data_IF_676932679349
#
_entry.id   IF_676932679349
#
_cell.length_a   1.000
_cell.length_b   1.000
_cell.length_c   1.000
_cell.angle_alpha   90.00
_cell.angle_beta   90.00
_cell.angle_gamma   90.00
#
_symmetry.space_group_name_H-M   'P 1'
#
loop_
_entity.id
_entity.type
_entity.pdbx_description
1 polymer ?
#
# COMPACT_ATOMS: atom_id res chain seq x y z
N UNK A 1 3.51 -42.77 -22.72
CA UNK A 1 3.26 -43.04 -21.53
C UNK A 1 1.66 -42.68 -20.83
N UNK A 2 1.03 -43.76 -20.80
CA UNK A 2 -0.42 -43.54 -20.98
C UNK A 2 -1.17 -43.02 -19.05
N UNK A 3 -1.42 -41.95 -18.83
CA UNK A 3 -1.94 -42.02 -17.51
C UNK A 3 -3.56 -41.97 -17.38
N UNK A 4 -4.47 -43.03 -16.02
CA UNK A 4 -5.48 -43.18 -15.96
C UNK A 4 -6.18 -41.96 -16.04
N UNK A 5 -7.33 -42.01 -16.72
CA UNK A 5 -8.75 -41.20 -16.58
C UNK A 5 -9.34 -41.80 -14.90
N UNK A 6 -8.78 -40.70 -13.74
CA UNK A 6 -9.41 -40.75 -12.77
C UNK A 6 -11.00 -39.99 -12.64
N UNK A 7 -12.03 -40.32 -12.70
CA UNK A 7 -13.47 -39.69 -12.67
C UNK A 7 -13.17 -38.92 -11.52
N UNK A 8 -13.81 -37.60 -11.95
CA UNK A 8 -13.35 -36.30 -10.70
C UNK A 8 -14.14 -36.35 -10.07
N UNK A 9 -15.18 -37.02 -9.82
CA UNK A 9 -16.70 -36.21 -9.33
C UNK A 9 -16.49 -37.08 -8.25
N UNK A 10 -15.82 -37.92 -7.38
CA UNK A 10 -15.41 -38.08 -6.02
C UNK A 10 -14.48 -36.86 -4.73
N UNK A 11 -13.78 -36.23 -5.42
CA UNK A 11 -13.42 -35.65 -4.31
C UNK A 11 -13.82 -34.25 -4.15
N UNK A 12 -14.72 -33.42 -4.81
CA UNK A 12 -15.70 -32.73 -3.90
C UNK A 12 -16.92 -32.37 -3.21
N UNK A 13 -17.28 -33.68 -2.70
CA UNK A 13 -17.88 -34.42 -1.27
C UNK A 13 -17.45 -33.65 -0.18
N UNK A 14 -15.99 -33.27 0.27
CA UNK A 14 -15.80 -33.30 1.76
C UNK A 14 -15.53 -32.07 2.33
N UNK A 15 -15.98 -31.08 1.53
CA UNK A 15 -14.98 -29.30 1.99
C UNK A 15 -15.84 -28.71 1.80
N UNK A 16 -17.51 -28.81 2.09
CA UNK A 16 -18.01 -27.85 2.70
C UNK A 16 -18.94 -28.20 4.21
N UNK A 17 -17.68 -28.30 4.94
CA UNK A 17 -18.29 -28.25 6.30
C UNK A 17 -18.73 -26.72 6.47
N UNK A 18 -19.81 -26.63 6.15
CA UNK A 18 -20.37 -25.60 6.46
C UNK A 18 -19.14 -24.39 7.86
N UNK A 19 -18.34 -23.55 6.92
CA UNK A 19 -18.02 -22.54 8.20
C UNK A 19 -19.19 -21.89 8.55
N UNK A 20 -19.57 -21.79 9.96
CA UNK A 20 -20.78 -21.75 10.44
C UNK A 20 -20.77 -20.14 10.70
N UNK A 21 -21.79 -19.44 10.34
CA UNK A 21 -21.43 -18.40 10.92
C UNK A 21 -20.57 -17.13 11.78
N UNK A 22 -20.74 -17.97 13.21
CA UNK A 22 -20.12 -17.74 14.20
C UNK A 22 -18.09 -18.07 14.46
N UNK A 23 -18.10 -18.87 12.96
CA UNK A 23 -16.33 -18.97 13.13
C UNK A 23 -16.27 -17.64 11.92
N UNK A 24 -17.10 -17.47 11.13
CA UNK A 24 -16.65 -15.91 10.40
C UNK A 24 -16.67 -15.02 11.27
N UNK A 25 -17.20 -14.46 12.64
CA UNK A 25 -17.73 -13.71 12.99
C UNK A 25 -16.70 -13.78 14.35
N UNK A 26 -16.50 -15.19 14.52
CA UNK A 26 -15.14 -15.38 15.75
C UNK A 26 -13.75 -14.59 14.46
N UNK A 27 -13.26 -14.52 13.55
CA UNK A 27 -12.30 -14.17 13.06
C UNK A 27 -12.29 -12.98 12.43
N UNK A 28 -13.56 -12.61 12.06
CA UNK A 28 -13.57 -11.09 11.82
C UNK A 28 -13.43 -10.36 13.37
N UNK A 29 -13.87 -10.74 14.45
CA UNK A 29 -13.42 -10.22 15.64
C UNK A 29 -12.15 -10.51 16.39
N UNK A 30 -11.68 -11.87 15.98
CA UNK A 30 -10.39 -11.80 16.26
C UNK A 30 -9.17 -10.69 15.24
N UNK A 31 -9.51 -10.57 14.49
CA UNK A 31 -8.99 -9.60 13.29
C UNK A 31 -8.95 -8.19 13.70
N UNK A 32 -10.49 -8.09 14.03
CA UNK A 32 -10.72 -6.66 14.37
C UNK A 32 -10.20 -6.63 15.78
N UNK A 33 -9.55 -7.37 16.98
CA UNK A 33 -9.28 -6.69 18.12
C UNK A 33 -7.35 -6.87 17.83
N UNK A 34 -7.26 -7.57 17.10
CA UNK A 34 -5.72 -7.60 16.58
C UNK A 34 -5.48 -6.10 16.22
N UNK A 35 -6.04 -6.04 15.62
CA UNK A 35 -5.71 -4.48 14.62
C UNK A 35 -6.15 -3.35 15.23
N UNK A 36 -7.36 -3.45 16.50
CA UNK A 36 -7.36 -2.38 17.38
C UNK A 36 -6.01 -2.67 18.73
N UNK A 37 -5.64 -3.72 18.86
CA UNK A 37 -4.33 -3.77 19.73
C UNK A 37 -3.32 -3.46 18.91
N UNK A 38 -2.97 -3.40 17.67
CA UNK A 38 -2.02 -2.46 17.25
C UNK A 38 -2.45 -1.24 16.83
N UNK A 39 -3.64 -0.55 16.84
CA UNK A 39 -3.70 0.61 16.54
C UNK A 39 -3.94 1.41 17.88
N UNK A 40 -3.76 0.19 18.87
CA UNK A 40 -4.19 1.39 20.46
C UNK A 40 -2.68 1.99 20.52
N UNK A 41 -2.40 3.23 21.00
CA UNK A 41 -0.90 3.63 21.20
C UNK A 41 -0.39 2.82 22.46
N UNK A 42 1.06 2.38 22.35
CA UNK A 42 2.09 1.86 22.93
C UNK A 42 1.45 1.58 24.38
N UNK A 43 1.13 0.29 24.67
CA UNK A 43 0.83 -0.30 25.99
C UNK A 43 1.65 0.37 27.10
N UNK A 44 2.18 1.57 27.37
CA UNK A 44 2.71 2.12 28.21
C UNK A 44 2.39 3.24 28.40
N UNK A 45 1.92 3.05 29.78
CA UNK A 45 0.68 3.73 31.36
C UNK A 45 1.64 5.23 31.18
N UNK A 46 2.92 5.01 30.92
CA UNK A 46 3.97 6.75 30.95
C UNK A 46 4.01 7.64 30.04
N UNK A 47 3.52 6.81 28.93
CA UNK A 47 3.30 7.71 27.49
C UNK A 47 2.08 8.82 27.41
N UNK A 48 1.07 7.88 28.18
CA UNK A 48 0.03 8.78 27.92
C UNK A 48 -0.03 10.04 29.19
N UNK A 49 0.65 9.69 30.14
CA UNK A 49 0.64 10.53 31.48
C UNK A 49 2.11 11.67 30.71
N UNK A 50 2.51 11.14 30.12
CA UNK A 50 3.76 12.61 29.35
C UNK A 50 2.62 13.27 28.03
N UNK A 51 2.13 12.53 27.53
CA UNK A 51 1.29 13.47 26.40
C UNK A 51 0.22 14.47 27.25
N UNK A 52 -0.18 13.96 28.66
CA UNK A 52 -1.44 14.65 29.19
C UNK A 52 -0.76 16.12 29.79
N UNK A 53 0.60 15.71 30.24
CA UNK A 53 1.19 16.67 31.02
C UNK A 53 1.91 18.11 29.53
N UNK A 54 2.34 17.07 28.28
CA UNK A 54 2.72 18.34 27.55
C UNK A 54 1.21 19.06 26.82
N UNK A 55 0.24 18.41 27.10
CA UNK A 55 -0.63 18.42 26.75
C UNK A 55 -1.33 20.50 27.71
N UNK A 56 -1.57 19.94 28.75
CA UNK A 56 -1.45 20.58 30.16
C UNK A 56 -0.66 22.23 30.41
N UNK A 57 0.52 21.90 29.70
CA UNK A 57 1.64 22.72 29.58
C UNK A 57 0.87 23.61 28.81
N UNK A 58 0.96 23.28 26.95
CA UNK A 58 0.77 23.97 26.06
C UNK A 58 -0.59 24.73 26.11
N UNK A 59 -1.47 24.15 26.91
CA UNK A 59 -2.70 24.90 27.00
C UNK A 59 -2.05 26.18 28.27
N UNK A 60 -1.52 25.71 28.89
CA UNK A 60 -1.36 26.78 30.30
C UNK A 60 -0.22 28.21 29.50
N UNK A 61 0.42 27.70 28.58
CA UNK A 61 1.38 28.77 27.69
C UNK A 61 1.10 29.31 27.14
N UNK A 62 -0.08 28.77 26.21
CA UNK A 62 -0.29 29.65 24.99
C UNK A 62 -1.43 29.96 24.75
N UNK A 63 -2.43 30.78 25.60
CA UNK A 63 -3.84 31.11 25.22
C UNK A 63 -4.61 30.99 24.04
N UNK A 64 -3.97 31.64 23.07
CA UNK A 64 -4.11 32.01 21.94
C UNK A 64 -4.15 30.87 20.50
N UNK A 65 -3.93 29.66 21.29
CA UNK A 65 -3.69 28.10 20.39
C UNK A 65 -4.33 27.19 21.13
N UNK A 66 -5.08 27.65 22.28
CA UNK A 66 -5.65 26.51 22.95
C UNK A 66 -6.70 25.58 22.26
N UNK A 67 -7.99 26.40 21.36
CA UNK A 67 -8.43 25.40 19.94
C UNK A 67 -7.77 24.70 19.26
N UNK A 68 -6.87 25.22 18.68
CA UNK A 68 -6.20 24.04 18.17
C UNK A 68 -5.53 23.02 18.70
N UNK A 69 -5.42 23.50 19.82
CA UNK A 69 -4.61 21.96 20.80
C UNK A 69 -6.10 20.90 21.13
N UNK A 70 -6.97 21.67 21.70
CA UNK A 70 -8.09 20.97 22.38
C UNK A 70 -9.30 20.16 21.34
N UNK A 71 -9.13 20.60 20.47
CA UNK A 71 -10.05 20.24 19.37
C UNK A 71 -9.57 18.84 18.50
N UNK A 72 -8.55 18.93 18.44
CA UNK A 72 -7.37 17.34 17.81
C UNK A 72 -7.20 16.61 18.93
N UNK A 73 -7.19 17.06 19.88
CA UNK A 73 -7.43 15.74 21.17
C UNK A 73 -8.33 15.42 21.87
N UNK A 74 -9.60 16.40 21.51
CA UNK A 74 -11.07 15.97 22.14
C UNK A 74 -11.30 15.00 20.84
N UNK A 75 -11.01 14.99 19.45
CA UNK A 75 -11.27 14.41 18.31
C UNK A 75 -10.39 12.88 18.38
N UNK A 76 -9.00 13.28 19.07
CA UNK A 76 -8.56 11.90 19.05
C UNK A 76 -8.90 11.14 20.20
N UNK A 77 -9.61 11.60 21.12
CA UNK A 77 -9.77 11.13 22.31
C UNK A 77 -10.89 9.85 22.09
N UNK A 78 -12.29 10.41 21.12
CA UNK A 78 -13.26 9.75 20.18
C UNK A 78 -13.13 8.94 19.15
N UNK A 79 -11.80 9.19 18.37
CA UNK A 79 -11.60 8.00 16.97
C UNK A 79 -10.58 7.13 17.00
N UNK A 80 -11.03 6.30 16.57
CA UNK A 80 -9.68 5.20 16.17
C UNK A 80 -8.08 5.84 16.17
N UNK A 81 -7.51 5.22 17.23
CA UNK A 81 -6.04 5.81 16.97
C UNK A 81 -5.67 5.41 15.40
N UNK A 82 -5.10 6.35 14.74
CA UNK A 82 -4.70 6.31 13.90
C UNK A 82 -3.17 7.46 13.56
N UNK A 83 -2.09 6.68 12.84
CA UNK A 83 -0.93 7.59 12.74
C UNK A 83 -1.20 8.59 11.77
N UNK A 84 -1.87 8.74 11.37
CA UNK A 84 -2.47 10.36 10.16
C UNK A 84 -2.79 11.59 11.38
N UNK A 85 -3.27 10.96 12.46
CA UNK A 85 -3.88 11.48 13.18
C UNK A 85 -2.42 12.42 13.85
N UNK A 86 -1.75 11.93 14.49
CA UNK A 86 -0.11 12.45 14.77
C UNK A 86 0.50 13.27 13.60
N UNK A 87 0.21 13.07 12.11
CA UNK A 87 0.47 14.25 11.35
C UNK A 87 -0.21 15.39 11.32
N UNK A 88 -1.54 15.43 12.09
CA UNK A 88 -2.54 16.57 12.10
C UNK A 88 -1.71 17.59 13.23
N UNK A 89 -0.92 16.60 13.91
CA UNK A 89 -0.11 17.85 14.86
C UNK A 89 0.97 18.26 14.33
N UNK A 90 1.26 18.12 13.07
CA UNK A 90 2.80 18.99 12.82
C UNK A 90 2.81 20.38 13.11
N UNK A 91 1.31 20.97 12.30
CA UNK A 91 1.72 22.94 12.32
C UNK A 91 1.54 22.79 14.10
N UNK A 92 1.27 22.04 15.14
CA UNK A 92 1.04 22.87 16.60
C UNK A 92 2.68 22.50 16.64
N UNK A 93 3.49 21.38 15.97
CA UNK A 93 5.07 21.24 16.51
C UNK A 93 6.09 22.06 15.90
N UNK A 94 5.58 22.60 14.70
CA UNK A 94 6.34 23.58 13.71
C UNK A 94 6.15 25.04 14.69
N UNK A 95 4.97 25.40 15.32
CA UNK A 95 5.11 26.54 16.01
C UNK A 95 5.51 26.77 17.44
N UNK A 96 5.38 25.49 18.08
CA UNK A 96 6.25 25.14 19.19
C UNK A 96 7.72 25.17 19.40
N UNK A 97 8.64 24.50 18.02
CA UNK A 97 9.60 24.23 17.61
C UNK A 97 10.23 26.19 17.03
N UNK A 98 9.61 26.76 16.46
CA UNK A 98 9.56 27.76 15.87
C UNK A 98 9.74 29.08 17.32
N UNK A 99 8.75 28.58 18.36
CA UNK A 99 8.93 29.92 19.34
C UNK A 99 10.35 29.97 20.14
N UNK A 100 10.57 28.10 20.16
CA UNK A 100 11.55 27.64 21.08
C UNK A 100 13.14 28.49 20.53
N UNK A 101 13.20 28.01 18.82
CA UNK A 101 14.11 28.57 18.42
C UNK A 101 14.38 30.22 18.45
N UNK A 102 13.42 30.86 17.78
CA UNK A 102 13.34 32.48 18.67
C UNK A 102 13.84 32.79 20.31
N UNK A 103 13.67 32.08 20.96
CA UNK A 103 14.16 32.13 22.48
C UNK A 103 15.66 32.01 22.09
N UNK A 104 15.99 30.86 21.24
CA UNK A 104 17.66 31.01 21.56
C UNK A 104 18.40 31.71 21.16
N UNK A 105 19.98 31.57 21.73
CA UNK A 105 20.84 32.72 20.89
C UNK A 105 20.79 32.54 19.21
N UNK A 106 20.75 33.46 17.91
CA UNK A 106 20.70 33.39 16.96
C UNK A 106 21.61 32.15 16.53
N UNK A 107 23.05 31.93 16.87
CA UNK A 107 23.75 31.09 16.47
C UNK A 107 23.42 29.49 16.74
N UNK A 108 22.51 29.40 17.43
CA UNK A 108 22.22 28.13 18.11
C UNK A 108 21.16 27.74 17.62
N UNK A 109 20.26 28.63 16.88
CA UNK A 109 18.84 28.65 16.07
C UNK A 109 19.74 28.09 14.71
N UNK A 110 20.90 28.67 14.12
CA UNK A 110 20.97 28.60 12.74
C UNK A 110 21.75 27.67 12.86
N UNK A 111 22.80 26.77 14.02
CA UNK A 111 23.56 25.74 13.57
C UNK A 111 21.86 24.55 13.90
N UNK A 112 21.25 24.45 14.29
CA UNK A 112 19.91 23.79 14.63
C UNK A 112 18.88 23.81 13.38
N UNK A 113 19.04 24.59 12.79
CA UNK A 113 18.20 24.73 10.67
C UNK A 113 18.95 23.91 9.97
N UNK A 114 20.68 23.95 10.07
CA UNK A 114 21.24 23.92 9.21
C UNK A 114 21.47 22.22 9.74
N UNK A 115 21.33 21.43 10.69
CA UNK A 115 21.66 20.16 11.17
C UNK A 115 19.90 19.50 10.50
N UNK A 116 19.30 20.19 10.97
CA UNK A 116 17.58 19.74 10.21
C UNK A 116 18.11 19.27 8.85
N UNK A 117 18.37 20.45 7.75
CA UNK A 117 18.71 20.66 6.26
C UNK A 117 19.35 19.39 6.23
N UNK A 118 20.55 19.21 6.77
CA UNK A 118 21.82 18.24 6.96
C UNK A 118 20.99 16.62 7.21
N UNK A 119 20.34 16.74 8.20
CA UNK A 119 19.64 15.46 8.41
C UNK A 119 18.65 15.16 7.48
N UNK A 120 18.04 15.98 6.85
CA UNK A 120 17.06 15.28 5.77
C UNK A 120 17.53 15.70 4.44
N UNK A 121 18.28 15.90 3.97
CA UNK A 121 19.46 15.96 3.47
C UNK A 121 20.00 14.33 3.09
N UNK A 122 20.25 14.02 4.20
CA UNK A 122 21.74 13.07 4.39
C UNK A 122 21.11 12.11 4.47
N UNK A 123 19.49 11.62 4.94
CA UNK A 123 18.63 10.36 4.14
C UNK A 123 18.63 9.80 3.98
N UNK A 124 19.68 9.08 2.73
CA UNK A 124 19.56 7.93 2.34
C UNK A 124 18.94 6.72 2.63
N UNK A 125 18.45 6.32 2.20
CA UNK A 125 17.77 4.85 2.79
C UNK A 125 18.01 4.70 1.24
N UNK A 126 18.85 3.79 1.15
CA UNK A 126 18.66 3.17 -0.55
C UNK A 126 17.76 1.99 -0.84
N UNK A 127 17.65 1.48 0.52
CA UNK A 127 16.07 0.19 0.74
C UNK A 127 15.13 0.63 0.41
N UNK A 128 14.98 2.50 0.60
CA UNK A 128 13.54 2.73 0.48
C UNK A 128 13.15 2.82 -1.31
N UNK A 129 14.44 3.07 -1.81
CA UNK A 129 13.94 3.16 -3.40
C UNK A 129 13.40 1.33 -3.92
N UNK A 130 13.51 0.49 -2.66
CA UNK A 130 13.12 -1.10 -3.81
C UNK A 130 11.92 -1.28 -2.89
N UNK A 131 11.33 -0.44 -1.87
CA UNK A 131 10.41 -0.74 -1.28
C UNK A 131 8.73 -0.32 -1.80
N UNK A 132 8.65 -1.42 -1.61
CA UNK A 132 7.50 -1.38 -2.51
C UNK A 132 5.94 -0.36 -2.91
N UNK A 133 5.91 0.20 -1.26
CA UNK A 133 4.99 1.42 -1.55
C UNK A 133 5.57 2.33 -2.10
N UNK A 134 6.96 2.94 -2.47
CA UNK A 134 7.53 3.76 -3.61
C UNK A 134 7.26 3.53 -5.10
N UNK A 135 7.03 5.03 -5.77
CA UNK A 135 7.26 4.87 -7.07
C UNK A 135 8.41 4.68 -7.47
N UNK A 136 9.91 4.47 -7.34
CA UNK A 136 10.62 3.68 -7.57
C UNK A 136 10.56 2.47 -7.96
N UNK A 137 10.20 1.78 -6.97
CA UNK A 137 9.88 -0.25 -6.86
C UNK A 137 8.85 -0.39 -8.06
N UNK A 138 7.99 0.37 -8.00
CA UNK A 138 6.91 0.46 -8.70
C UNK A 138 7.61 0.15 -10.40
N UNK A 139 7.96 1.38 -10.86
CA UNK A 139 8.38 1.64 -11.65
C UNK A 139 9.73 0.69 -12.45
N UNK A 140 10.50 0.18 -11.33
CA UNK A 140 11.34 -1.12 -11.96
C UNK A 140 10.57 -2.25 -12.31
N UNK A 141 9.65 -2.56 -11.65
CA UNK A 141 8.33 -3.42 -11.76
C UNK A 141 7.90 -3.26 -13.82
N UNK A 142 7.17 -2.45 -13.64
CA UNK A 142 6.87 -1.95 -14.78
C UNK A 142 7.33 -2.48 -16.19
N UNK A 143 8.85 -0.96 -15.84
CA UNK A 143 10.26 -1.23 -16.96
C UNK A 143 10.78 -2.60 -17.02
N UNK A 144 10.78 -3.60 -15.65
CA UNK A 144 10.87 -5.25 -16.00
C UNK A 144 9.98 -6.11 -17.27
N UNK A 145 8.79 -5.45 -16.90
CA UNK A 145 7.68 -5.87 -18.09
C UNK A 145 7.67 -5.75 -19.29
N UNK A 146 8.24 -4.27 -19.61
CA UNK A 146 7.94 -3.82 -20.67
C UNK A 146 9.11 -4.38 -21.58
N UNK A 147 10.58 -4.36 -20.99
CA UNK A 147 11.94 -5.20 -21.46
C UNK A 147 11.08 -6.56 -21.93
N UNK A 148 11.02 -7.64 -20.71
CA UNK A 148 10.56 -8.63 -21.53
C UNK A 148 9.42 -8.66 -22.30
N UNK A 149 8.54 -8.00 -22.65
CA UNK A 149 7.22 -8.17 -23.33
C UNK A 149 8.39 -7.74 -25.04
N UNK A 150 9.44 -7.10 -24.43
CA UNK A 150 9.73 -6.72 -26.29
C UNK A 150 9.10 -5.91 -27.07
N UNK A 151 8.15 -5.55 -26.70
CA UNK A 151 6.38 -5.02 -27.75
C UNK A 151 5.54 -6.03 -27.84
N UNK A 152 5.99 -7.13 -27.74
CA UNK A 152 4.93 -8.26 -27.67
C UNK A 152 3.75 -7.66 -26.79
N UNK A 153 2.16 -7.79 -27.15
CA UNK A 153 1.17 -7.18 -26.78
C UNK A 153 0.93 -8.15 -24.94
N UNK A 154 0.78 -7.73 -23.91
CA UNK A 154 0.53 -8.42 -22.83
C UNK A 154 -0.22 -8.55 -21.88
N UNK A 155 -1.25 -9.13 -21.35
CA UNK A 155 -1.96 -8.79 -20.07
C UNK A 155 -0.98 -8.57 -18.43
N UNK A 156 -1.01 -8.07 -17.71
CA UNK A 156 -1.00 -7.33 -16.57
C UNK A 156 -1.59 -7.75 -15.45
N UNK A 157 -1.50 -8.51 -14.19
CA UNK A 157 -2.60 -8.79 -13.32
C UNK A 157 -1.86 -8.55 -11.87
N UNK A 158 -2.63 -7.72 -10.98
CA UNK A 158 -1.94 -7.08 -9.70
C UNK A 158 -2.37 -7.52 -8.31
N UNK A 159 -1.73 -8.30 -7.92
CA UNK A 159 -1.74 -8.48 -6.30
C UNK A 159 -1.20 -7.76 -5.48
N UNK A 160 -1.84 -6.49 -4.83
CA UNK A 160 -1.88 -6.04 -3.93
C UNK A 160 -2.40 -5.86 -2.82
N UNK A 161 -1.81 -5.47 -1.32
CA UNK A 161 -2.57 -5.57 -0.27
C UNK A 161 -3.50 -4.32 0.36
N UNK A 162 -3.54 -3.17 -1.12
CA UNK A 162 -4.15 -2.47 -0.56
C UNK A 162 -5.53 -2.42 -1.36
N UNK A 163 -6.35 -2.30 -0.28
CA UNK A 163 -7.95 -2.48 -0.54
C UNK A 163 -8.29 -1.52 -1.80
N UNK A 164 -8.03 -0.67 -1.75
CA UNK A 164 -8.56 0.30 -2.88
C UNK A 164 -7.30 1.17 -4.03
N UNK A 165 -6.22 0.64 -4.09
CA UNK A 165 -4.92 0.92 -5.28
C UNK A 165 -4.71 0.24 -6.38
N UNK A 166 -4.80 1.21 -7.33
CA UNK A 166 -4.93 0.66 -9.03
C UNK A 166 -3.71 1.77 -9.41
N UNK A 167 -2.57 1.45 -8.06
CA UNK A 167 -1.45 1.82 -9.01
C UNK A 167 -0.49 2.12 -10.13
N UNK A 168 -0.74 0.36 -10.11
CA UNK A 168 -0.04 0.23 -11.70
C UNK A 168 -1.54 0.38 -12.82
N UNK A 169 -2.10 0.44 -12.33
CA UNK A 169 -3.36 1.03 -13.64
C UNK A 169 -3.28 2.19 -13.81
N UNK A 170 -2.77 2.99 -13.07
CA UNK A 170 -2.66 4.21 -13.36
C UNK A 170 -1.63 4.94 -13.68
N UNK A 171 -0.49 4.38 -13.49
CA UNK A 171 1.07 3.97 -13.68
C UNK A 171 0.92 3.62 -15.08
N UNK A 172 0.48 2.84 -15.87
CA UNK A 172 0.19 1.85 -17.43
C UNK A 172 -0.35 3.22 -18.27
N UNK A 173 -1.47 3.95 -17.34
CA UNK A 173 -2.20 5.16 -17.92
C UNK A 173 -1.53 6.19 -18.15
N UNK A 174 -0.96 6.36 -17.25
CA UNK A 174 0.04 7.40 -16.92
C UNK A 174 1.79 7.46 -18.32
N UNK A 175 2.17 6.41 -17.94
CA UNK A 175 3.48 5.86 -19.19
C UNK A 175 2.50 5.69 -20.47
N UNK A 176 1.42 5.56 -21.07
CA UNK A 176 0.52 5.27 -22.14
C UNK A 176 0.54 6.97 -22.87
N UNK A 177 0.30 8.11 -22.14
CA UNK A 177 0.30 9.72 -22.18
C UNK A 177 1.67 9.78 -22.53
N UNK A 178 2.77 8.82 -22.28
CA UNK A 178 4.18 9.55 -22.67
C UNK A 178 4.85 8.37 -23.69
N UNK A 179 3.82 8.08 -24.34
CA UNK A 179 3.93 7.23 -26.13
C UNK A 179 4.23 5.74 -25.15
N UNK A 180 4.25 4.60 -24.03
CA UNK A 180 4.22 3.61 -24.30
C UNK A 180 3.12 2.82 -24.18
N UNK A 181 3.37 1.98 -25.00
CA UNK A 181 1.86 1.06 -25.23
C UNK A 181 1.05 0.39 -24.20
N UNK A 182 0.33 0.62 -23.79
CA UNK A 182 -1.05 0.08 -23.00
C UNK A 182 -0.62 -1.76 -23.35
N UNK A 183 -0.87 -2.17 -21.97
CA UNK A 183 -1.24 -3.44 -21.63
C UNK A 183 -2.40 -4.06 -22.23
N UNK A 184 -2.76 -4.91 -23.15
CA UNK A 184 -3.83 -5.26 -23.57
C UNK A 184 -5.02 -5.28 -22.23
N UNK A 185 -4.65 -6.03 -21.43
CA UNK A 185 -5.51 -6.46 -20.40
C UNK A 185 -4.52 -5.44 -18.94
N UNK A 186 -4.95 -4.84 -17.87
CA UNK A 186 -4.62 -4.85 -16.65
C UNK A 186 -5.32 -4.39 -15.54
N UNK A 187 -5.49 -5.37 -14.64
CA UNK A 187 -6.53 -5.34 -13.83
C UNK A 187 -5.90 -5.94 -12.65
N UNK A 188 -6.94 -6.42 -11.27
CA UNK A 188 -6.77 -7.61 -10.43
C UNK A 188 -6.53 -8.61 -10.50
N UNK A 189 -7.38 -9.35 -11.65
CA UNK A 189 -7.72 -10.27 -11.92
C UNK A 189 -8.48 -10.17 -13.65
N UNK A 190 -8.19 -11.63 -14.16
CA UNK A 190 -8.31 -11.53 -15.76
C UNK A 190 -10.09 -11.34 -16.03
N UNK A 191 -10.61 -10.39 -16.47
CA UNK A 191 -11.76 -10.01 -16.54
C UNK A 191 -12.52 -8.72 -15.62
N UNK A 192 -12.14 -8.89 -14.72
CA UNK A 192 -12.22 -8.05 -13.62
C UNK A 192 -12.69 -6.68 -14.05
N UNK A 193 -13.78 -6.18 -13.43
CA UNK A 193 -14.46 -5.05 -13.69
C UNK A 193 -13.49 -3.94 -13.08
N UNK A 194 -13.64 -2.57 -14.22
CA UNK A 194 -12.95 -1.83 -13.28
C UNK A 194 -13.03 -1.06 -11.60
N UNK A 195 -12.35 -1.14 -11.31
CA UNK A 195 -13.09 -0.21 -9.69
C UNK A 195 -12.74 1.52 -9.50
N UNK A 196 -11.65 1.78 -10.65
CA UNK A 196 -11.11 3.52 -11.32
C UNK A 196 -12.72 3.78 -12.39
N UNK A 197 -13.21 4.37 -11.46
CA UNK A 197 -14.73 4.91 -12.20
C UNK A 197 -14.06 5.92 -13.58
N UNK A 198 -13.03 6.44 -13.46
CA UNK A 198 -12.55 7.19 -14.85
C UNK A 198 -11.88 6.93 -15.63
N UNK A 199 -11.37 5.26 -15.20
CA UNK A 199 -10.42 4.45 -15.98
C UNK A 199 -10.90 4.43 -18.28
N UNK A 200 -12.31 4.40 -17.89
CA UNK A 200 -12.96 3.95 -19.21
C UNK A 200 -12.99 5.62 -19.97
N UNK A 201 -12.95 6.51 -19.14
CA UNK A 201 -13.17 7.92 -19.94
C UNK A 201 -11.42 8.34 -20.24
N UNK A 202 -10.20 7.85 -19.14
CA UNK A 202 -9.32 8.00 -19.62
C UNK A 202 -8.44 7.05 -20.58
N UNK A 203 -9.07 5.83 -20.95
CA UNK A 203 -8.72 4.85 -22.36
C UNK A 203 -9.05 5.70 -23.81
N UNK A 204 -10.14 6.41 -23.23
CA UNK A 204 -10.95 6.62 -24.87
C UNK A 204 -10.17 7.92 -25.07
N UNK A 205 -8.97 8.31 -24.31
CA UNK A 205 -8.08 9.41 -24.89
C UNK A 205 -6.67 8.61 -25.35
N UNK A 206 -6.65 7.88 -25.43
CA UNK A 206 -5.57 7.09 -26.05
C UNK A 206 -5.56 5.79 -27.10
N UNK A 207 -5.22 5.41 -27.58
CA UNK A 207 -5.56 5.16 -28.50
C UNK A 207 -5.80 3.26 -28.05
N UNK A 208 -6.57 3.04 -29.00
CA UNK A 208 -7.21 1.08 -28.74
C UNK A 208 -6.31 0.35 -28.42
N UNK A 209 -6.97 -0.21 -27.92
CA UNK A 209 -5.78 -1.69 -27.75
C UNK A 209 -7.06 -2.64 -28.34
N UNK A 210 -5.86 -3.67 -29.78
CA UNK A 210 -6.88 -4.15 -30.28
C UNK A 210 -6.24 -5.43 -30.29
N UNK A 211 -4.94 -5.95 -30.06
CA UNK A 211 -4.22 -7.03 -29.98
C UNK A 211 -4.81 -7.49 -28.22
N UNK A 212 -4.60 -9.26 -28.76
CA UNK A 212 -4.97 -10.30 -27.68
C UNK A 212 -3.55 -10.17 -27.16
N UNK A 213 -3.81 -10.84 -25.93
CA UNK A 213 -2.38 -10.63 -24.99
C UNK A 213 -1.81 -11.85 -25.51
N UNK A 214 -0.03 -12.22 -25.48
CA UNK A 214 0.43 -12.88 -26.23
C UNK A 214 1.61 -13.48 -24.60
N UNK A 215 1.89 -12.41 -23.72
CA UNK A 215 2.12 -12.39 -22.36
C UNK A 215 1.35 -12.32 -21.34
N UNK A 216 1.93 -12.91 -20.15
CA UNK A 216 0.96 -12.52 -18.84
C UNK A 216 2.48 -12.25 -18.01
N UNK A 217 1.67 -10.81 -17.20
CA UNK A 217 2.74 -10.30 -16.20
C UNK A 217 1.99 -10.60 -14.77
N UNK A 218 2.64 -11.06 -13.79
CA UNK A 218 1.63 -10.93 -12.35
C UNK A 218 2.94 -9.79 -11.59
N UNK A 219 2.43 -8.63 -11.11
CA UNK A 219 2.83 -8.04 -10.63
C UNK A 219 2.36 -8.40 -8.56
N UNK A 220 3.21 -8.64 -7.74
CA UNK A 220 3.21 -9.46 -6.85
C UNK A 220 3.39 -8.61 -5.56
N UNK A 221 2.85 -7.61 -4.57
CA UNK A 221 2.68 -7.12 -3.69
C UNK A 221 3.21 -7.83 -2.38
N UNK A 222 3.67 -8.16 -1.33
CA UNK A 222 3.44 -9.30 -0.62
C UNK A 222 2.58 -8.40 0.99
N UNK A 223 1.62 -9.09 1.29
CA UNK A 223 0.73 -8.34 2.33
C UNK A 223 1.24 -8.53 3.76
N UNK A 224 1.32 -7.36 4.05
CA UNK A 224 1.56 -7.88 5.52
C UNK A 224 0.67 -8.35 7.04
N UNK A 225 -0.21 -8.13 5.91
CA UNK A 225 -1.37 -9.32 6.75
C UNK A 225 -2.28 -10.60 5.63
N UNK A 226 -1.65 -10.99 5.14
CA UNK A 226 -2.02 -12.60 4.50
C UNK A 226 -3.66 -12.55 4.63
N UNK A 227 -4.26 -12.49 5.65
CA UNK A 227 -5.07 -13.27 6.05
C UNK A 227 -6.28 -12.83 5.18
N UNK A 228 -6.73 -11.51 5.09
CA UNK A 228 -7.63 -10.76 4.12
C UNK A 228 -7.65 -11.15 2.69
N UNK A 229 -6.38 -11.22 2.25
CA UNK A 229 -6.20 -11.69 0.78
C UNK A 229 -5.44 -12.91 0.14
N UNK A 230 -5.92 -13.96 0.23
CA UNK A 230 -5.35 -15.12 0.20
C UNK A 230 -4.66 -15.25 -0.85
N UNK A 231 -3.34 -15.26 -0.97
CA UNK A 231 -2.26 -14.91 -2.26
C UNK A 231 -2.49 -16.38 -3.48
N UNK A 232 -3.28 -17.52 -2.63
CA UNK A 232 -3.11 -18.76 -3.48
C UNK A 232 -4.84 -18.28 -4.20
N UNK A 233 -5.41 -18.35 -3.47
CA UNK A 233 -7.06 -17.79 -4.05
C UNK A 233 -6.95 -16.82 -4.91
N UNK A 234 -6.33 -15.49 -5.34
CA UNK A 234 -6.09 -14.67 -6.36
C UNK A 234 -5.07 -15.46 -7.21
N UNK A 235 -4.07 -16.49 -7.00
CA UNK A 235 -3.13 -17.01 -8.29
C UNK A 235 -4.27 -18.17 -9.11
N UNK A 236 -5.46 -18.92 -8.20
CA UNK A 236 -6.08 -19.65 -9.06
C UNK A 236 -6.72 -19.00 -10.30
N UNK A 237 -7.37 -17.95 -9.97
CA UNK A 237 -8.14 -17.07 -11.05
C UNK A 237 -7.60 -16.61 -11.97
N UNK A 238 -6.00 -16.81 -12.12
CA UNK A 238 -5.46 -16.64 -13.22
C UNK A 238 -4.83 -17.60 -13.71
N UNK A 239 -5.71 -18.31 -15.42
CA UNK A 239 -5.04 -19.29 -16.03
C UNK A 239 -3.44 -19.29 -16.34
N UNK A 240 -2.78 -19.88 -15.87
CA UNK A 240 -1.67 -20.17 -16.46
C UNK A 240 -1.03 -21.45 -15.93
N UNK A 241 0.03 -22.02 -17.17
CA UNK A 241 0.69 -23.44 -16.79
C UNK A 241 1.64 -23.67 -16.47
N UNK A 242 2.40 -22.42 -16.30
CA UNK A 242 4.13 -22.72 -15.61
C UNK A 242 4.54 -20.57 -15.22
N UNK A 243 5.71 -20.99 -14.41
CA UNK A 243 5.92 -19.79 -14.39
C UNK A 243 7.09 -19.69 -15.16
N UNK A 244 7.75 -19.09 -16.06
CA UNK A 244 8.56 -18.53 -17.24
C UNK A 244 9.89 -17.65 -16.39
N UNK A 245 9.45 -16.70 -15.70
CA UNK A 245 10.95 -15.87 -15.24
C UNK A 245 10.26 -15.56 -14.11
N UNK A 246 10.73 -14.77 -13.18
CA UNK A 246 10.83 -13.88 -12.01
C UNK A 246 12.05 -12.89 -11.73
N UNK A 247 11.75 -11.49 -11.59
CA UNK A 247 12.13 -10.75 -10.79
C UNK A 247 11.78 -10.32 -9.40
N UNK A 248 12.51 -10.56 -8.39
CA UNK A 248 12.84 -9.62 -7.42
C UNK A 248 12.77 -8.21 -6.98
N UNK A 249 12.20 -7.81 -6.64
CA UNK A 249 12.56 -6.14 -6.61
C UNK A 249 12.58 -5.71 -4.67
N UNK A 250 13.72 -5.76 -4.19
CA UNK A 250 13.37 -5.42 -2.49
C UNK A 250 12.90 -6.62 -1.96
N UNK A 251 12.87 -6.59 -0.79
CA UNK A 251 11.81 -8.10 0.29
C UNK A 251 10.38 -8.43 -0.46
N UNK A 252 9.77 -7.44 -0.77
CA UNK A 252 7.96 -7.29 -0.77
C UNK A 252 7.35 -7.53 -2.02
N UNK A 253 7.99 -7.15 -3.05
CA UNK A 253 7.68 -6.22 -4.42
C UNK A 253 8.41 -7.64 -5.71
N UNK A 254 7.56 -8.49 -6.35
CA UNK A 254 8.31 -9.38 -7.44
C UNK A 254 6.91 -9.37 -8.45
N UNK A 255 7.64 -9.67 -9.17
CA UNK A 255 7.10 -9.73 -10.79
C UNK A 255 7.11 -11.23 -11.30
N UNK A 256 6.01 -11.56 -11.64
CA UNK A 256 6.40 -13.33 -12.61
C UNK A 256 6.04 -12.60 -14.23
N UNK A 257 6.28 -13.26 -15.29
CA UNK A 257 5.78 -13.34 -16.72
C UNK A 257 5.34 -14.94 -16.38
N UNK A 258 4.69 -15.05 -17.00
CA UNK A 258 3.99 -17.00 -16.92
C UNK A 258 3.44 -17.01 -18.36
N UNK A 259 3.32 -18.53 -18.65
CA UNK A 259 3.08 -19.31 -19.60
C UNK A 259 1.06 -19.73 -19.38
N UNK A 260 0.26 -19.05 -20.37
CA UNK A 260 -0.71 -19.16 -20.29
C UNK A 260 -1.07 -21.02 -20.55
#
# INVERSE_FOLDING_TARGET
>A
MKIPNASFNQCFGLISQGITNNHKIAIVTQSVIHELNLAILPDIPWLSVIGLLAVGAGILLWPKIRLLILIPLIGFWFLHYNPWYAYGLAPLAVVIVGKILRRLPQPIAWVYCLLLLIGSASRKNPDLATYKAFLPAKLTAMNYIYDQAGGQPFASYHYLPEIYDFAYQYLYIWQAFRGRPLPTEFSYQPGAPTYINEKAGLLAMLPPVTKQPELIFLIIEKPDNIWHYPFESWLKQINFSEVVDKKIIGPELEVWQVAP
#
